data_IF_574765308340
#
_entry.id   IF_574765308340
#
_cell.length_a   1.000
_cell.length_b   1.000
_cell.length_c   1.000
_cell.angle_alpha   90.00
_cell.angle_beta   90.00
_cell.angle_gamma   90.00
#
_symmetry.space_group_name_H-M   'P 1'
#
loop_
_entity.id
_entity.type
_entity.pdbx_description
1 polymer ?
#
# COMPACT_ATOMS: atom_id res chain seq x y z
N UNK A 1 7.61 6.98 14.86
CA UNK A 1 8.45 7.26 13.37
C UNK A 1 9.08 8.02 13.11
N UNK A 2 8.69 9.42 12.99
CA UNK A 2 9.57 10.40 12.70
C UNK A 2 10.93 10.48 14.05
N UNK A 3 10.66 10.56 15.18
CA UNK A 3 12.19 10.29 16.51
C UNK A 3 12.64 9.55 16.03
N UNK A 4 12.50 8.07 15.47
CA UNK A 4 12.95 7.04 15.10
C UNK A 4 14.18 7.65 14.44
N UNK A 5 13.70 8.01 13.09
CA UNK A 5 14.12 8.34 12.14
C UNK A 5 15.24 9.35 12.08
N UNK A 6 14.61 10.61 12.82
CA UNK A 6 16.05 11.47 13.08
C UNK A 6 16.67 11.49 14.40
N UNK A 7 16.40 10.54 15.52
CA UNK A 7 17.12 10.92 16.84
C UNK A 7 18.23 9.49 16.64
N UNK A 8 17.58 8.75 16.26
CA UNK A 8 18.73 7.05 16.32
C UNK A 8 19.01 6.79 15.09
N UNK A 9 18.13 6.84 13.61
CA UNK A 9 19.15 6.81 12.29
C UNK A 9 19.94 7.85 12.27
N UNK A 10 19.66 9.09 12.97
CA UNK A 10 20.48 9.84 12.51
C UNK A 10 20.35 11.07 10.93
N UNK A 11 18.86 10.41 10.78
CA UNK A 11 18.38 11.04 9.13
C UNK A 11 17.57 12.19 9.13
N UNK A 12 18.73 13.66 8.73
CA UNK A 12 17.91 14.95 9.02
C UNK A 12 17.81 15.28 9.98
N UNK A 13 18.58 15.46 11.09
CA UNK A 13 18.86 16.60 12.18
C UNK A 13 19.08 17.86 11.83
N UNK A 14 19.65 18.28 11.01
CA UNK A 14 19.57 19.17 10.45
C UNK A 14 18.06 20.37 9.70
N UNK A 15 16.94 19.56 9.83
CA UNK A 15 15.49 20.12 9.84
C UNK A 15 15.12 21.27 11.13
N UNK A 16 14.44 22.09 10.89
CA UNK A 16 13.77 22.74 12.41
C UNK A 16 12.74 21.69 13.24
N UNK A 17 12.37 21.26 14.41
CA UNK A 17 11.35 21.23 14.88
C UNK A 17 10.44 22.24 14.89
N UNK A 18 9.09 21.66 15.06
CA UNK A 18 7.89 22.30 15.19
C UNK A 18 8.19 22.16 16.77
N UNK A 19 7.96 23.29 17.55
CA UNK A 19 7.51 23.44 18.77
C UNK A 19 6.84 24.94 18.83
N UNK A 20 4.88 24.37 19.25
CA UNK A 20 4.39 25.65 19.76
C UNK A 20 5.50 26.27 20.94
N UNK A 21 5.54 27.75 21.18
CA UNK A 21 6.54 28.23 21.86
C UNK A 21 5.37 27.67 23.45
N UNK A 22 6.63 27.38 23.79
CA UNK A 22 6.86 27.41 25.59
C UNK A 22 8.06 28.09 25.88
N UNK A 23 8.36 28.97 26.23
CA UNK A 23 9.52 29.73 27.11
C UNK A 23 10.10 29.08 28.37
N UNK A 24 11.12 28.69 28.63
CA UNK A 24 12.11 29.15 29.76
C UNK A 24 13.55 28.91 29.21
N UNK A 25 13.94 30.27 29.42
CA UNK A 25 15.50 30.22 29.29
C UNK A 25 16.19 29.79 30.65
N UNK A 26 17.32 29.26 30.86
CA UNK A 26 18.18 29.29 31.96
C UNK A 26 19.62 28.49 31.58
N UNK A 27 20.47 29.10 31.96
CA UNK A 27 22.56 29.23 31.81
C UNK A 27 22.82 27.92 32.18
N UNK A 28 23.84 27.52 31.15
CA UNK A 28 24.62 26.64 32.16
C UNK A 28 26.03 27.44 31.44
N UNK A 29 27.08 27.84 33.05
CA UNK A 29 28.18 28.50 32.76
C UNK A 29 29.07 26.83 33.10
N UNK A 30 29.54 26.39 32.45
CA UNK A 30 30.80 25.65 33.50
C UNK A 30 32.49 25.83 32.32
N UNK A 31 33.22 25.99 33.28
CA UNK A 31 35.08 26.14 32.57
C UNK A 31 35.21 25.50 32.03
N UNK A 32 36.02 25.37 30.82
CA UNK A 32 36.95 24.55 30.05
C UNK A 32 37.96 24.31 30.89
N UNK A 33 38.97 23.48 30.93
CA UNK A 33 40.69 23.00 30.90
C UNK A 33 40.47 21.65 31.24
N UNK A 34 40.82 20.80 30.63
CA UNK A 34 42.00 19.19 30.63
C UNK A 34 41.07 17.86 29.22
N UNK A 35 40.90 18.24 28.32
CA UNK A 35 40.14 17.74 27.37
C UNK A 35 40.96 17.39 26.07
N UNK A 36 42.25 17.95 26.01
CA UNK A 36 43.11 18.18 25.04
C UNK A 36 43.77 16.84 24.02
N UNK A 37 43.67 15.34 24.44
CA UNK A 37 44.26 14.14 24.33
C UNK A 37 43.33 13.08 23.87
N UNK A 38 41.90 13.16 24.07
CA UNK A 38 41.00 12.68 23.72
C UNK A 38 39.47 12.80 22.40
N UNK A 39 40.29 13.68 21.70
CA UNK A 39 39.48 14.57 20.57
C UNK A 39 39.51 13.79 19.49
N UNK A 40 40.82 13.35 19.13
CA UNK A 40 41.17 12.91 18.16
C UNK A 40 40.31 11.25 17.59
N UNK A 41 40.68 10.21 18.71
CA UNK A 41 40.30 8.89 18.09
C UNK A 41 38.94 9.40 18.31
N UNK A 42 38.12 9.82 18.61
CA UNK A 42 36.71 10.17 19.16
C UNK A 42 35.86 10.88 18.07
N UNK A 43 37.02 11.94 17.07
CA UNK A 43 36.66 12.48 16.06
C UNK A 43 36.85 11.51 14.99
N UNK A 44 37.74 10.84 14.76
CA UNK A 44 37.87 9.87 13.60
C UNK A 44 36.48 8.62 13.89
N UNK A 45 36.30 8.45 14.56
CA UNK A 45 35.35 7.40 15.10
C UNK A 45 33.73 8.13 14.91
N UNK A 46 33.61 9.39 15.05
CA UNK A 46 32.58 10.18 15.26
C UNK A 46 32.10 10.65 13.16
N UNK A 47 33.66 10.72 12.72
CA UNK A 47 33.59 11.21 10.91
C UNK A 47 33.52 9.77 10.28
N UNK A 48 33.83 8.30 10.78
CA UNK A 48 33.66 7.01 10.54
C UNK A 48 32.09 6.63 10.71
N UNK A 49 31.81 7.05 11.71
CA UNK A 49 30.11 6.43 12.08
C UNK A 49 29.21 7.74 11.53
N UNK A 50 29.63 8.77 10.80
CA UNK A 50 29.02 9.89 9.83
C UNK A 50 29.00 9.71 8.76
N UNK A 51 29.82 9.00 8.15
CA UNK A 51 30.14 8.26 6.88
C UNK A 51 29.72 7.20 6.17
N UNK A 52 29.53 6.37 7.36
CA UNK A 52 28.44 5.26 7.14
C UNK A 52 27.16 5.78 7.07
N UNK A 53 26.84 6.66 7.87
CA UNK A 53 25.34 6.98 7.95
C UNK A 53 25.24 7.47 6.75
N UNK A 54 26.09 8.09 5.67
CA UNK A 54 25.69 9.13 4.83
C UNK A 54 25.76 7.75 3.67
N UNK A 55 26.12 6.51 4.19
CA UNK A 55 25.91 5.97 3.06
C UNK A 55 24.94 5.03 2.96
N UNK A 56 24.54 4.62 3.78
CA UNK A 56 22.92 4.26 4.16
C UNK A 56 21.79 5.35 3.89
N UNK A 57 21.99 6.32 3.80
CA UNK A 57 21.12 7.54 3.67
C UNK A 57 21.12 7.41 2.27
N UNK A 58 22.09 7.62 1.06
CA UNK A 58 22.57 7.41 -0.28
C UNK A 58 21.44 6.17 -0.74
N UNK A 59 21.81 4.86 -0.04
CA UNK A 59 21.00 3.60 -0.70
C UNK A 59 19.63 3.58 -0.16
N UNK A 60 19.25 4.63 0.76
CA UNK A 60 17.46 4.79 0.88
C UNK A 60 16.85 5.51 -0.10
N UNK A 61 17.97 6.77 -0.25
CA UNK A 61 17.13 7.30 -1.56
C UNK A 61 17.38 6.64 -2.92
N UNK A 62 18.33 5.57 -2.87
CA UNK A 62 18.61 4.95 -4.14
C UNK A 62 16.94 4.35 -4.14
N UNK A 63 16.73 3.85 -3.39
CA UNK A 63 15.74 2.68 -2.94
C UNK A 63 14.40 3.42 -3.50
N UNK A 64 14.26 4.93 -2.85
CA UNK A 64 12.99 5.42 -2.85
C UNK A 64 13.10 5.86 -4.17
N UNK A 65 13.88 6.22 -4.91
CA UNK A 65 13.84 6.72 -6.36
C UNK A 65 13.32 4.91 -7.66
N UNK A 66 14.28 4.13 -7.03
CA UNK A 66 14.09 2.66 -7.94
C UNK A 66 13.00 1.75 -7.78
N UNK A 67 12.57 2.15 -6.41
CA UNK A 67 11.25 0.83 -6.12
C UNK A 67 10.24 0.97 -7.07
N UNK A 68 9.67 0.36 -7.01
CA UNK A 68 8.38 -0.17 -7.86
C UNK A 68 7.23 0.05 -6.73
N UNK A 69 5.89 1.04 -7.30
CA UNK A 69 5.10 1.38 -6.51
C UNK A 69 3.80 1.36 -7.03
N UNK A 70 2.64 1.39 -6.94
CA UNK A 70 1.31 1.83 -7.67
C UNK A 70 0.55 2.70 -7.81
N UNK A 71 0.42 3.24 -8.62
CA UNK A 71 -0.33 5.04 -8.88
C UNK A 71 -0.80 5.37 -8.12
N UNK A 72 -1.70 4.45 -7.25
CA UNK A 72 -2.35 5.50 -5.95
C UNK A 72 -1.17 5.40 -4.90
N UNK A 73 -0.41 5.20 -4.83
CA UNK A 73 0.42 5.38 -4.19
C UNK A 73 1.36 6.72 -3.99
N UNK A 74 1.49 7.42 -3.57
CA UNK A 74 2.44 8.58 -3.05
C UNK A 74 4.41 8.15 -2.58
N UNK A 75 4.41 8.49 -3.45
CA UNK A 75 6.21 8.44 -3.66
C UNK A 75 6.63 9.75 -2.68
N UNK A 76 7.61 8.88 -1.76
CA UNK A 76 8.32 9.64 -1.00
C UNK A 76 9.09 10.41 -1.54
N UNK A 77 9.77 11.57 -0.58
CA UNK A 77 10.84 12.43 -1.36
C UNK A 77 11.98 11.69 -1.50
N UNK A 78 12.55 11.67 -3.03
CA UNK A 78 13.83 11.14 -3.18
C UNK A 78 14.76 11.95 -2.88
N UNK A 79 15.36 12.80 -2.11
CA UNK A 79 15.76 13.66 -1.40
C UNK A 79 16.21 13.90 0.10
N UNK A 80 15.36 12.71 0.60
CA UNK A 80 15.06 12.00 2.27
C UNK A 80 15.98 13.15 2.56
N UNK A 81 15.91 13.33 3.84
CA UNK A 81 17.03 14.00 5.24
C UNK A 81 17.53 15.27 4.52
N UNK A 82 17.27 15.71 3.45
CA UNK A 82 18.27 17.15 2.82
C UNK A 82 16.97 18.62 2.94
N UNK A 83 17.91 19.49 3.67
CA UNK A 83 16.96 20.97 4.19
C UNK A 83 15.99 21.57 3.29
N UNK A 84 16.76 20.85 1.94
CA UNK A 84 15.94 21.74 0.74
C UNK A 84 14.57 20.89 0.43
N UNK A 85 14.05 20.40 1.00
CA UNK A 85 12.69 19.49 1.09
C UNK A 85 11.66 19.83 1.88
N UNK A 86 12.01 20.59 3.71
CA UNK A 86 11.63 21.01 4.48
C UNK A 86 10.76 19.57 5.36
N UNK A 87 9.89 19.63 5.85
CA UNK A 87 9.53 18.42 6.75
C UNK A 87 8.63 17.29 5.56
N UNK A 88 8.79 16.22 6.22
CA UNK A 88 8.02 14.85 5.69
C UNK A 88 6.63 14.97 6.49
N UNK A 89 5.90 14.74 5.73
CA UNK A 89 4.22 14.67 6.09
C UNK A 89 3.99 13.53 6.73
N UNK A 90 2.75 13.00 7.66
CA UNK A 90 2.58 11.78 8.68
C UNK A 90 2.19 10.67 7.01
N UNK A 91 1.81 10.96 5.91
CA UNK A 91 1.45 9.83 5.19
C UNK A 91 2.68 9.09 4.61
N UNK A 92 3.92 10.30 4.36
CA UNK A 92 5.06 10.21 3.79
C UNK A 92 5.94 9.07 4.62
N UNK A 93 5.72 9.34 6.02
CA UNK A 93 6.12 8.25 7.07
C UNK A 93 5.53 7.11 7.17
N UNK A 94 4.23 7.27 6.81
CA UNK A 94 3.62 6.09 7.09
C UNK A 94 3.93 4.62 5.40
N UNK A 95 4.43 5.05 4.25
CA UNK A 95 4.89 4.78 3.63
C UNK A 95 6.12 4.36 3.28
N UNK A 96 6.69 5.14 4.17
CA UNK A 96 8.49 5.19 4.57
C UNK A 96 8.37 3.49 5.21
N UNK A 97 7.91 3.72 6.58
CA UNK A 97 7.85 2.77 7.46
C UNK A 97 7.16 1.59 7.25
N UNK A 98 5.97 1.22 5.95
CA UNK A 98 4.83 0.41 5.53
C UNK A 98 5.91 -0.75 4.50
N UNK A 99 6.70 -0.04 4.13
CA UNK A 99 6.74 -0.19 2.31
C UNK A 99 8.11 -0.20 2.03
N UNK A 100 8.76 1.15 2.38
CA UNK A 100 9.76 1.53 1.56
C UNK A 100 11.02 0.61 2.83
N UNK A 101 11.41 1.00 3.98
CA UNK A 101 12.00 0.42 5.06
C UNK A 101 11.99 -1.16 5.11
N UNK A 102 10.76 -1.32 4.94
CA UNK A 102 10.75 -3.19 4.70
C UNK A 102 11.69 -4.12 4.12
N UNK A 103 11.67 -3.46 3.45
CA UNK A 103 12.21 -3.65 1.77
C UNK A 103 14.29 -3.54 1.84
N UNK A 104 14.45 -2.68 2.70
CA UNK A 104 15.66 -1.94 2.49
C UNK A 104 16.82 -2.54 3.16
N UNK A 105 16.07 -2.07 4.59
CA UNK A 105 16.83 -1.89 6.26
C UNK A 105 17.26 -3.24 6.45
N UNK A 106 16.75 -4.63 5.84
CA UNK A 106 17.18 -5.77 6.44
C UNK A 106 18.17 -5.72 5.55
N UNK A 107 18.93 -4.93 4.54
CA UNK A 107 19.81 -5.36 3.42
C UNK A 107 21.03 -4.37 4.22
N UNK A 108 21.28 -3.94 5.36
CA UNK A 108 22.18 -2.78 6.49
C UNK A 108 22.61 -3.82 7.31
N UNK A 109 21.30 -3.98 7.96
CA UNK A 109 21.71 -4.80 9.52
C UNK A 109 21.10 -6.66 9.47
N UNK A 110 21.92 -7.19 8.64
CA UNK A 110 21.82 -8.55 8.40
C UNK A 110 22.33 -9.60 10.04
N UNK A 111 21.13 -10.12 9.86
CA UNK A 111 21.41 -11.09 10.72
C UNK A 111 22.66 -12.12 10.90
N UNK A 112 23.48 -11.94 10.31
CA UNK A 112 24.78 -12.61 10.76
C UNK A 112 25.57 -11.62 11.16
N UNK A 113 25.23 -10.77 11.08
CA UNK A 113 26.16 -9.45 11.38
C UNK A 113 26.35 -9.36 13.57
N UNK A 114 26.89 -8.22 13.85
CA UNK A 114 27.13 -8.51 15.23
C UNK A 114 25.75 -8.11 15.86
N UNK A 115 26.09 -8.41 17.81
CA UNK A 115 24.61 -9.00 17.95
C UNK A 115 24.02 -7.45 17.99
N UNK A 116 24.55 -6.62 18.16
CA UNK A 116 24.13 -5.09 18.39
C UNK A 116 23.35 -5.02 16.46
N UNK A 117 23.52 -5.34 15.89
CA UNK A 117 23.02 -5.07 14.29
C UNK A 117 21.54 -6.20 14.36
N UNK A 118 21.87 -7.35 14.94
CA UNK A 118 21.01 -7.86 15.16
C UNK A 118 19.59 -7.39 16.11
N UNK A 119 20.02 -6.62 17.62
CA UNK A 119 19.22 -6.03 17.92
C UNK A 119 18.67 -4.58 17.33
N UNK A 120 19.21 -3.98 16.86
CA UNK A 120 18.86 -2.74 15.96
C UNK A 120 17.47 -3.29 14.90
N UNK A 121 17.98 -4.16 13.85
CA UNK A 121 17.02 -5.00 13.16
C UNK A 121 15.85 -5.49 13.99
N UNK A 122 16.14 -6.04 15.23
CA UNK A 122 14.85 -6.53 16.05
C UNK A 122 13.80 -5.39 16.39
N UNK A 123 14.71 -3.98 16.51
CA UNK A 123 13.43 -3.13 17.02
C UNK A 123 13.00 -2.58 16.29
N UNK A 124 13.74 -2.66 14.52
CA UNK A 124 12.79 -2.34 13.56
C UNK A 124 11.86 -3.17 13.41
N UNK A 125 11.89 -3.89 13.71
CA UNK A 125 11.17 -5.20 13.56
C UNK A 125 9.57 -4.97 14.23
N UNK A 126 9.75 -4.97 15.32
CA UNK A 126 9.05 -4.13 16.14
C UNK A 126 7.86 -3.23 16.03
N UNK A 127 8.44 -2.26 15.83
CA UNK A 127 8.42 -0.84 15.32
C UNK A 127 7.45 -0.75 13.64
N UNK A 128 8.08 -2.14 13.02
CA UNK A 128 7.18 -2.03 11.87
C UNK A 128 5.64 -3.05 11.84
N UNK A 129 5.79 -4.10 12.78
CA UNK A 129 4.80 -4.69 13.16
C UNK A 129 4.07 -3.56 13.77
N UNK A 130 4.02 -2.97 14.49
CA UNK A 130 3.07 -1.81 15.59
C UNK A 130 2.84 -0.78 14.41
N UNK A 131 3.22 -0.47 13.52
CA UNK A 131 3.09 0.42 12.16
C UNK A 131 2.04 0.11 11.21
N UNK A 132 2.12 -1.29 10.74
CA UNK A 132 1.26 -2.13 9.66
C UNK A 132 -0.17 -2.81 10.64
N UNK A 133 -0.06 -2.51 11.81
CA UNK A 133 -1.07 -2.67 12.77
C UNK A 133 -2.24 -1.59 12.99
N UNK A 134 -1.50 -0.50 13.34
CA UNK A 134 -2.07 0.96 13.67
C UNK A 134 -2.64 0.60 12.21
N UNK A 135 -1.65 0.76 11.15
CA UNK A 135 -2.39 1.56 9.72
C UNK A 135 -3.68 0.45 9.32
N UNK A 136 -4.40 -0.87 9.81
CA UNK A 136 -5.55 -1.22 9.70
C UNK A 136 -6.31 -0.78 9.61
N UNK A 137 -7.30 -1.33 8.67
CA UNK A 137 -8.97 -0.71 8.69
C UNK A 137 -9.81 -1.95 8.99
N UNK A 138 -9.28 -2.96 9.90
CA UNK A 138 -10.02 -3.78 10.50
C UNK A 138 -8.74 -4.87 11.89
N UNK A 139 -9.35 -5.02 13.01
CA UNK A 139 -8.74 -5.06 14.13
C UNK A 139 -9.52 -5.83 14.62
N UNK A 140 -8.95 -6.73 15.96
CA UNK A 140 -9.27 -7.88 16.76
C UNK A 140 -7.98 -7.68 17.88
N UNK A 141 -9.19 -8.18 19.46
CA UNK A 141 -8.24 -8.31 20.73
C UNK A 141 -7.00 -9.07 20.44
N UNK A 142 -6.82 -9.77 19.33
CA UNK A 142 -5.84 -10.86 19.40
C UNK A 142 -4.86 -9.58 18.84
N UNK A 143 -5.10 -8.93 17.65
CA UNK A 143 -4.06 -7.80 17.28
C UNK A 143 -3.70 -6.78 18.04
N UNK A 144 -4.72 -6.38 18.70
CA UNK A 144 -4.25 -5.13 19.66
C UNK A 144 -3.62 -5.76 21.09
N UNK A 145 -3.47 -6.79 21.40
CA UNK A 145 -2.57 -8.12 22.06
C UNK A 145 -1.26 -7.51 21.83
N UNK A 146 -1.18 -8.10 20.54
CA UNK A 146 0.16 -8.43 19.90
C UNK A 146 0.30 -6.96 19.63
N UNK A 147 0.05 -5.83 19.09
CA UNK A 147 0.66 -4.77 18.75
C UNK A 147 1.22 -3.72 20.49
N UNK A 148 0.23 -4.36 21.36
CA UNK A 148 1.02 -3.91 22.63
C UNK A 148 1.97 -4.83 23.11
N UNK A 149 2.10 -6.13 22.81
CA UNK A 149 3.62 -6.90 22.69
C UNK A 149 4.97 -6.41 22.19
N UNK A 150 4.34 -6.21 20.61
CA UNK A 150 6.07 -5.68 20.24
C UNK A 150 6.27 -4.07 19.94
N UNK A 151 4.99 -3.32 20.95
CA UNK A 151 5.47 -2.03 21.11
C UNK A 151 6.23 -2.19 22.66
N UNK A 152 5.98 -2.61 23.54
CA UNK A 152 6.67 -3.17 24.79
C UNK A 152 7.91 -3.22 24.37
N UNK A 153 8.08 -4.35 23.70
CA UNK A 153 9.39 -4.65 23.46
C UNK A 153 10.34 -3.77 22.55
N UNK A 154 9.61 -2.99 21.86
CA UNK A 154 10.01 -1.83 21.24
C UNK A 154 10.78 -0.94 21.66
N UNK A 155 10.16 -0.61 23.01
CA UNK A 155 10.21 -0.01 23.65
C UNK A 155 11.35 -0.06 24.91
N UNK A 156 11.49 -1.68 25.16
CA UNK A 156 12.74 -1.94 25.81
C UNK A 156 13.98 -1.87 25.51
N UNK A 157 13.84 -2.79 23.51
CA UNK A 157 14.73 -2.44 22.61
C UNK A 157 15.86 -0.91 22.35
N UNK A 158 14.55 -0.01 22.46
CA UNK A 158 15.11 1.42 22.78
C UNK A 158 15.94 1.98 23.42
N UNK A 159 15.45 1.30 25.05
CA UNK A 159 16.53 1.82 25.84
C UNK A 159 17.31 1.16 25.94
N UNK A 160 17.87 -0.33 25.78
CA UNK A 160 18.77 -1.04 25.65
C UNK A 160 20.08 -0.52 24.54
N UNK A 161 19.41 -0.33 23.26
CA UNK A 161 19.91 0.42 22.24
C UNK A 161 20.81 1.85 22.57
N UNK A 162 19.70 2.66 23.45
CA UNK A 162 20.20 4.14 23.21
C UNK A 162 19.67 4.33 24.53
N UNK A 163 20.66 4.31 25.67
CA UNK A 163 20.10 4.44 26.89
C UNK A 163 20.09 6.32 27.14
N UNK A 164 20.90 6.81 26.33
CA UNK A 164 21.04 8.25 26.82
C UNK A 164 19.61 9.02 25.84
N UNK A 165 18.52 8.06 25.13
CA UNK A 165 17.52 8.67 24.65
C UNK A 165 16.53 9.11 25.72
N UNK A 166 15.76 10.67 25.31
CA UNK A 166 14.88 11.13 26.03
C UNK A 166 13.80 10.76 25.69
N UNK A 167 12.66 9.90 26.65
CA UNK A 167 11.24 9.46 26.21
C UNK A 167 10.74 10.44 26.42
N UNK A 168 9.58 10.78 24.89
CA UNK A 168 8.96 11.56 24.56
C UNK A 168 7.81 11.49 25.21
N UNK A 169 6.58 12.20 25.01
CA UNK A 169 5.13 12.08 25.30
C UNK A 169 4.31 11.43 24.30
N UNK A 170 4.57 11.52 22.93
CA UNK A 170 4.24 10.30 21.92
C UNK A 170 4.66 8.99 21.91
N UNK A 171 5.19 8.45 22.94
CA UNK A 171 5.63 6.81 23.25
C UNK A 171 4.89 6.55 24.29
N UNK A 172 4.63 7.57 25.26
CA UNK A 172 3.16 7.51 26.26
C UNK A 172 2.06 6.96 25.89
N UNK A 173 1.93 7.92 24.57
CA UNK A 173 0.42 7.62 23.94
C UNK A 173 0.18 6.83 23.31
N UNK A 174 1.18 6.00 22.74
CA UNK A 174 1.38 5.01 22.19
C UNK A 174 1.01 3.73 22.89
N UNK A 175 1.52 3.87 23.83
CA UNK A 175 1.21 2.35 24.92
C UNK A 175 -0.46 2.33 24.60
N UNK A 176 -1.57 3.63 24.61
CA UNK A 176 -2.68 3.32 25.09
C UNK A 176 -2.89 3.16 23.37
N UNK A 177 -2.42 3.04 22.54
CA UNK A 177 -3.12 2.20 21.39
C UNK A 177 -3.81 0.82 21.70
N UNK A 178 -3.37 -0.18 22.19
CA UNK A 178 -3.79 -1.63 22.30
C UNK A 178 -5.14 -1.15 23.01
N UNK A 179 -5.34 -0.97 24.01
CA UNK A 179 -6.73 -0.37 24.26
C UNK A 179 -7.55 0.57 23.62
N UNK A 180 -7.42 1.46 22.53
CA UNK A 180 -8.08 2.14 21.71
C UNK A 180 -8.23 0.84 20.53
N UNK A 181 -7.53 0.18 20.01
CA UNK A 181 -8.31 -0.59 19.25
C UNK A 181 -9.06 -1.81 19.53
N UNK A 182 -8.89 -2.24 21.47
CA UNK A 182 -9.95 -2.96 21.98
C UNK A 182 -11.29 -2.00 21.64
N UNK A 183 -11.39 -0.89 22.11
CA UNK A 183 -12.39 -0.16 22.37
C UNK A 183 -13.43 0.58 21.30
N UNK A 184 -12.65 1.03 20.32
CA UNK A 184 -13.00 1.93 19.13
C UNK A 184 -12.92 1.15 18.00
N UNK A 185 -12.02 0.13 17.85
CA UNK A 185 -11.87 -0.71 16.15
C UNK A 185 -10.79 -0.10 15.77
N UNK A 186 -10.51 0.05 14.19
CA UNK A 186 -9.55 0.31 14.12
C UNK A 186 -8.90 1.58 14.07
N UNK A 187 -7.70 2.41 14.42
CA UNK A 187 -7.10 3.40 14.35
C UNK A 187 -7.61 4.06 12.96
N UNK A 188 -6.52 3.28 11.88
CA UNK A 188 -6.82 3.85 10.94
C UNK A 188 -8.16 5.20 10.33
N UNK A 189 -9.38 3.83 10.99
CA UNK A 189 -10.51 5.15 10.84
C UNK A 189 -11.00 6.11 11.31
N UNK A 190 -9.92 6.56 12.48
CA UNK A 190 -10.32 7.79 13.45
C UNK A 190 -8.82 8.82 13.06
N UNK A 191 -7.91 7.94 12.65
CA UNK A 191 -7.04 8.96 12.16
C UNK A 191 -7.14 10.45 11.62
N UNK A 192 -6.31 11.66 11.41
CA UNK A 192 -6.47 12.86 11.10
C UNK A 192 -6.63 13.14 9.99
N UNK A 193 -6.34 12.19 8.99
CA UNK A 193 -5.96 12.19 7.92
C UNK A 193 -7.03 12.83 6.59
N UNK A 194 -8.41 12.03 6.99
CA UNK A 194 -9.28 12.79 6.02
C UNK A 194 -10.08 14.26 6.67
N UNK A 195 -9.34 14.46 8.05
CA UNK A 195 -9.31 16.06 8.36
C UNK A 195 -8.78 16.70 7.73
N UNK A 196 -7.24 16.43 7.57
CA UNK A 196 -6.71 17.50 7.09
C UNK A 196 -6.61 17.22 5.47
N UNK A 197 -7.32 16.24 4.64
CA UNK A 197 -7.70 16.58 3.38
C UNK A 197 -8.61 17.52 3.50
N UNK A 198 -9.52 17.65 3.95
CA UNK A 198 -10.79 18.86 4.13
C UNK A 198 -10.04 20.06 4.12
N UNK A 199 -9.51 19.97 5.33
CA UNK A 199 -8.53 21.36 5.25
C UNK A 199 -8.09 21.63 3.67
N UNK A 200 -7.25 20.79 3.35
CA UNK A 200 -6.57 21.20 1.99
C UNK A 200 -7.28 21.60 1.08
N UNK A 201 -8.59 21.10 0.94
CA UNK A 201 -10.13 21.55 -0.01
C UNK A 201 -10.55 22.87 0.58
N UNK A 202 -10.87 23.03 1.54
CA UNK A 202 -11.32 24.44 2.31
C UNK A 202 -10.04 25.74 2.01
N UNK A 203 -8.99 25.27 2.22
CA UNK A 203 -8.04 26.09 1.45
C UNK A 203 -7.74 26.30 -0.04
N UNK A 204 -8.32 25.36 -0.74
CA UNK A 204 -8.25 25.82 -2.30
C UNK A 204 -9.75 26.55 -2.63
N UNK A 205 -10.24 26.32 -2.09
CA UNK A 205 -12.31 27.32 -2.19
C UNK A 205 -11.70 29.20 -1.98
N UNK A 206 -12.06 29.43 -3.02
CA UNK A 206 -12.03 30.91 -3.07
C UNK A 206 -13.37 32.00 -2.74
N UNK A 207 -12.94 32.07 -1.19
CA UNK A 207 -13.82 32.91 -0.26
C UNK A 207 -14.20 33.97 -0.47
N UNK A 208 -13.43 34.65 -1.22
CA UNK A 208 -13.46 36.16 -1.45
C UNK A 208 -14.05 37.15 -0.56
N UNK A 209 -13.02 36.70 1.11
CA UNK A 209 -13.45 37.62 2.12
C UNK A 209 -15.04 37.22 2.47
N UNK A 210 -15.54 36.58 1.99
CA UNK A 210 -17.22 36.23 2.85
C UNK A 210 -16.98 34.81 3.85
N UNK A 211 -16.84 35.29 4.55
CA UNK A 211 -16.89 34.62 5.73
C UNK A 211 -17.99 33.34 6.60
N UNK A 212 -19.09 34.05 5.76
CA UNK A 212 -20.08 33.53 6.16
C UNK A 212 -20.45 32.74 4.80
N UNK A 213 -19.71 32.33 3.95
CA UNK A 213 -19.47 30.86 2.90
C UNK A 213 -19.11 29.86 3.67
N UNK A 214 -18.24 29.85 4.77
CA UNK A 214 -17.48 28.95 5.41
C UNK A 214 -18.69 27.80 5.73
N UNK A 215 -19.35 28.66 6.80
CA UNK A 215 -20.83 27.50 7.68
C UNK A 215 -21.39 27.07 6.58
N UNK A 216 -21.45 27.78 5.18
CA UNK A 216 -22.48 26.75 3.84
C UNK A 216 -21.58 26.01 3.62
N UNK A 217 -20.46 26.16 3.41
CA UNK A 217 -19.62 25.52 2.69
C UNK A 217 -19.29 23.98 3.30
N UNK A 218 -19.08 24.02 4.37
CA UNK A 218 -18.76 22.82 6.03
C UNK A 218 -20.07 22.25 5.68
N UNK A 219 -21.19 22.75 5.83
CA UNK A 219 -22.66 22.14 5.80
C UNK A 219 -22.72 21.09 4.83
N UNK A 220 -22.58 21.76 3.44
CA UNK A 220 -22.61 21.52 2.27
C UNK A 220 -21.93 19.93 2.35
N UNK A 221 -20.95 20.41 2.66
CA UNK A 221 -19.81 18.67 2.51
C UNK A 221 -20.06 18.19 3.94
N UNK A 222 -20.39 18.33 4.92
CA UNK A 222 -20.98 17.67 6.12
C UNK A 222 -22.39 16.72 5.06
N UNK A 223 -23.23 17.39 5.04
CA UNK A 223 -24.40 16.81 3.84
C UNK A 223 -23.99 15.85 3.12
N UNK A 224 -23.46 16.49 1.88
CA UNK A 224 -22.78 15.38 0.87
C UNK A 224 -22.04 13.96 1.71
N UNK A 225 -21.16 14.24 2.36
CA UNK A 225 -20.64 13.00 2.98
C UNK A 225 -21.87 11.93 3.68
N UNK A 226 -22.50 12.50 4.52
CA UNK A 226 -23.88 11.96 5.42
C UNK A 226 -24.50 11.41 3.94
N UNK A 227 -24.80 11.71 2.85
CA UNK A 227 -25.77 11.35 2.14
C UNK A 227 -25.04 10.30 0.93
N UNK A 228 -23.73 10.20 0.75
CA UNK A 228 -22.70 9.34 0.31
C UNK A 228 -22.65 8.30 1.00
N UNK A 229 -22.53 8.41 2.86
CA UNK A 229 -22.45 6.99 3.21
C UNK A 229 -24.03 6.52 3.51
N UNK A 230 -25.00 7.06 3.73
CA UNK A 230 -26.32 6.36 3.36
C UNK A 230 -26.80 5.88 2.79
N UNK A 231 -26.53 6.47 1.55
CA UNK A 231 -26.93 6.07 -0.06
C UNK A 231 -26.04 4.69 -0.50
N UNK A 232 -24.45 4.96 -0.04
CA UNK A 232 -23.60 3.34 -0.38
C UNK A 232 -24.36 1.75 0.27
N UNK A 233 -24.36 2.82 2.03
CA UNK A 233 -24.70 1.20 2.81
C UNK A 233 -26.57 0.88 2.52
N UNK A 234 -27.01 1.79 2.56
CA UNK A 234 -28.60 1.37 1.73
C UNK A 234 -29.14 1.04 0.22
N UNK A 235 -28.03 1.18 -0.21
CA UNK A 235 -28.47 0.78 -2.06
C UNK A 235 -28.22 -0.65 -2.27
N UNK A 236 -29.53 -1.52 -1.61
CA UNK A 236 -29.83 -2.71 -2.45
C UNK A 236 -30.49 -2.51 -3.99
N UNK A 237 -30.14 -3.24 -4.51
CA UNK A 237 -30.47 -2.58 -6.05
C UNK A 237 -31.62 -3.82 -6.39
N UNK A 238 -32.20 -4.40 -5.19
CA UNK A 238 -33.16 -5.69 -5.35
C UNK A 238 -34.62 -4.47 -4.19
N UNK A 239 -33.87 -3.56 -3.45
CA UNK A 239 -34.59 -2.90 -2.12
C UNK A 239 -35.97 -2.11 -3.22
N UNK A 240 -36.65 -2.29 -4.07
CA UNK A 240 -37.74 -1.72 -4.07
C UNK A 240 -38.86 -1.10 -3.16
N UNK A 241 -38.29 -0.55 -2.12
CA UNK A 241 -39.35 0.33 -1.26
C UNK A 241 -39.88 1.58 -2.36
N UNK A 242 -41.18 1.10 -2.40
CA UNK A 242 -42.34 2.12 -2.10
C UNK A 242 -41.64 3.34 -3.61
N UNK A 243 -42.63 3.28 -4.70
CA UNK A 243 -43.02 4.47 -5.48
C UNK A 243 -43.25 5.41 -4.77
N UNK A 244 -42.51 6.44 -4.41
CA UNK A 244 -42.52 7.52 -3.98
C UNK A 244 -41.76 8.50 -5.11
N UNK A 245 -42.60 9.15 -6.63
CA UNK A 245 -41.66 9.47 -7.46
C UNK A 245 -41.29 10.95 -6.67
N UNK A 246 -40.77 11.13 -6.09
CA UNK A 246 -40.09 12.54 -5.57
C UNK A 246 -39.17 12.50 -6.57
N UNK A 247 -39.65 13.14 -7.55
CA UNK A 247 -38.79 13.92 -8.96
C UNK A 247 -37.75 14.84 -8.02
N UNK A 248 -38.20 15.58 -7.05
CA UNK A 248 -36.65 16.73 -6.18
C UNK A 248 -35.86 15.87 -5.24
N UNK A 249 -35.97 14.45 -5.33
CA UNK A 249 -34.62 13.70 -4.60
C UNK A 249 -34.19 13.11 -5.65
N UNK A 250 -34.67 12.79 -7.15
CA UNK A 250 -34.23 12.93 -8.19
C UNK A 250 -32.99 13.77 -8.87
N UNK A 251 -33.52 14.72 -8.60
CA UNK A 251 -33.06 16.16 -9.20
C UNK A 251 -31.93 16.44 -7.87
N UNK A 252 -32.34 15.98 -6.82
CA UNK A 252 -31.10 16.84 -5.80
C UNK A 252 -30.27 15.33 -5.61
N UNK A 253 -30.54 14.02 -5.71
CA UNK A 253 -29.25 13.37 -6.34
C UNK A 253 -28.53 13.11 -7.18
N UNK A 254 -28.95 13.93 -8.85
CA UNK A 254 -28.09 14.09 -9.65
C UNK A 254 -27.60 15.48 -9.89
N UNK A 255 -27.97 16.21 -8.49
CA UNK A 255 -26.95 17.83 -8.00
C UNK A 255 -25.77 17.22 -7.63
N UNK A 256 -26.51 16.62 -6.17
CA UNK A 256 -25.10 16.14 -5.06
C UNK A 256 -24.32 14.97 -5.79
N UNK A 257 -24.20 14.17 -6.72
CA UNK A 257 -23.74 13.38 -7.91
C UNK A 257 -24.14 13.74 -9.30
N UNK A 258 -22.88 14.92 -9.32
CA UNK A 258 -23.29 14.52 -11.24
C UNK A 258 -22.62 13.66 -11.42
N UNK A 259 -22.99 12.71 -12.78
CA UNK A 259 -22.45 11.87 -13.19
C UNK A 259 -21.27 12.40 -14.21
N UNK A 260 -20.34 12.17 -13.56
CA UNK A 260 -18.76 12.28 -14.01
C UNK A 260 -18.84 11.00 -15.27
N UNK A 261 -19.00 11.09 -16.16
CA UNK A 261 -18.33 10.29 -17.09
C UNK A 261 -17.70 10.04 -17.18
N UNK A 262 -17.31 8.74 -15.87
CA UNK A 262 -16.16 7.89 -15.65
C UNK A 262 -15.80 6.90 -16.54
N UNK A 263 -14.35 7.02 -17.30
CA UNK A 263 -14.56 5.79 -18.35
C UNK A 263 -14.15 4.53 -17.61
N UNK A 264 -14.13 4.27 -16.37
CA UNK A 264 -13.96 3.14 -15.45
C UNK A 264 -15.82 2.99 -15.23
N UNK A 265 -16.58 2.08 -15.88
CA UNK A 265 -17.18 1.46 -15.99
C UNK A 265 -17.05 0.07 -14.82
N UNK A 266 -17.50 -0.02 -13.80
CA UNK A 266 -17.97 -1.28 -12.98
C UNK A 266 -18.61 -2.14 -14.08
N UNK A 267 -18.11 -3.75 -13.80
CA UNK A 267 -18.67 -4.14 -15.13
C UNK A 267 -19.97 -4.18 -15.05
N UNK A 268 -20.62 -4.10 -16.77
CA UNK A 268 -22.20 -3.71 -16.43
C UNK A 268 -22.76 -4.77 -15.86
N UNK A 269 -23.38 -4.38 -14.86
CA UNK A 269 -24.74 -5.38 -14.28
C UNK A 269 -25.89 -5.69 -15.03
N UNK A 270 -25.87 -5.34 -16.07
CA UNK A 270 -26.81 -5.67 -17.14
C UNK A 270 -26.57 -6.35 -18.07
N UNK A 271 -27.27 -7.80 -18.18
CA UNK A 271 -26.66 -8.73 -19.26
C UNK A 271 -26.45 -8.00 -20.70
N UNK A 272 -25.48 -8.56 -21.54
CA UNK A 272 -24.91 -8.55 -22.21
C UNK A 272 -26.21 -9.13 -23.96
N UNK A 273 -26.54 -8.46 -24.77
CA UNK A 273 -27.59 -8.82 -25.76
C UNK A 273 -26.75 -9.66 -26.52
N UNK A 274 -27.27 -10.93 -27.19
CA UNK A 274 -27.21 -11.64 -27.78
C UNK A 274 -26.01 -10.74 -29.28
N UNK A 275 -26.26 -9.85 -30.03
CA UNK A 275 -25.75 -8.79 -30.76
C UNK A 275 -24.42 -8.09 -30.35
N UNK A 276 -24.41 -7.66 -28.89
CA UNK A 276 -23.72 -7.04 -28.24
C UNK A 276 -22.05 -8.05 -28.17
N UNK A 277 -22.37 -9.18 -27.45
CA UNK A 277 -21.86 -10.30 -27.49
C UNK A 277 -20.80 -10.66 -28.76
N UNK A 278 -21.60 -10.93 -29.81
CA UNK A 278 -21.38 -11.30 -31.09
C UNK A 278 -20.21 -9.94 -31.67
N UNK A 279 -20.57 -8.81 -31.68
CA UNK A 279 -19.89 -7.66 -32.07
C UNK A 279 -18.53 -7.88 -31.39
N UNK A 280 -18.63 -7.55 -29.86
CA UNK A 280 -17.18 -8.20 -28.62
C UNK A 280 -16.39 -9.26 -29.44
N UNK A 281 -16.96 -10.35 -29.53
CA UNK A 281 -16.93 -11.43 -30.13
C UNK A 281 -15.68 -10.95 -31.62
N UNK A 282 -16.43 -10.78 -32.37
CA UNK A 282 -15.88 -10.10 -33.73
C UNK A 282 -15.00 -8.84 -33.66
N UNK A 283 -14.47 -8.50 -32.95
CA UNK A 283 -13.37 -7.75 -32.42
C UNK A 283 -12.41 -8.03 -32.00
N UNK A 284 -12.54 -8.83 -31.32
CA UNK A 284 -11.67 -9.57 -30.40
C UNK A 284 -10.29 -10.25 -31.17
N UNK A 285 -9.06 -10.17 -30.90
CA UNK A 285 -8.05 -11.01 -31.29
C UNK A 285 -8.21 -12.43 -30.71
N UNK A 286 -7.74 -13.26 -31.06
CA UNK A 286 -7.76 -15.27 -31.00
C UNK A 286 -7.08 -14.93 -30.08
N UNK A 287 -7.04 -16.01 -28.90
CA UNK A 287 -5.85 -16.47 -27.68
C UNK A 287 -5.18 -17.38 -28.52
N UNK A 288 -3.86 -17.81 -27.68
CA UNK A 288 -3.13 -18.63 -28.44
C UNK A 288 -3.84 -20.04 -27.85
N UNK A 289 -3.25 -20.80 -28.71
CA UNK A 289 -4.04 -22.43 -28.36
C UNK A 289 -3.53 -22.90 -26.82
N UNK A 290 -2.24 -22.33 -26.06
CA UNK A 290 -1.80 -22.49 -24.88
C UNK A 290 -2.21 -21.38 -24.32
N UNK A 291 -2.96 -20.45 -24.27
CA UNK A 291 -3.97 -19.46 -23.51
C UNK A 291 -5.33 -20.15 -23.02
N UNK A 292 -5.75 -20.40 -24.23
CA UNK A 292 -6.70 -20.80 -24.30
C UNK A 292 -6.87 -22.28 -23.45
N UNK A 293 -6.36 -23.39 -23.79
CA UNK A 293 -6.52 -24.56 -22.86
C UNK A 293 -5.90 -24.31 -20.89
N UNK A 294 -5.50 -23.28 -21.06
CA UNK A 294 -5.44 -22.71 -19.56
C UNK A 294 -6.50 -21.79 -18.76
N UNK A 295 -7.28 -21.49 -19.58
CA UNK A 295 -8.27 -20.87 -19.10
C UNK A 295 -9.56 -21.79 -19.69
N UNK A 296 -9.53 -22.34 -20.40
CA UNK A 296 -10.66 -23.80 -20.45
C UNK A 296 -10.62 -24.58 -19.13
N UNK A 297 -9.47 -24.91 -18.64
CA UNK A 297 -8.71 -25.62 -17.38
C UNK A 297 -9.21 -24.96 -16.20
N UNK A 298 -9.04 -23.69 -16.51
CA UNK A 298 -9.39 -22.71 -15.02
C UNK A 298 -10.92 -22.90 -14.61
N UNK A 299 -11.85 -22.58 -15.80
CA UNK A 299 -13.11 -22.58 -15.68
C UNK A 299 -14.01 -23.83 -15.15
N UNK A 300 -13.42 -25.00 -16.18
CA UNK A 300 -13.45 -26.34 -15.35
C UNK A 300 -12.95 -26.50 -14.33
N UNK A 301 -12.28 -26.21 -13.76
CA UNK A 301 -11.55 -26.48 -12.32
C UNK A 301 -12.92 -25.61 -11.55
N UNK A 302 -13.33 -24.69 -11.55
CA UNK A 302 -14.39 -24.07 -11.15
C UNK A 302 -15.62 -24.87 -11.34
N UNK A 303 -15.88 -25.77 -11.97
CA UNK A 303 -17.32 -26.68 -12.26
C UNK A 303 -17.82 -25.76 -13.13
N UNK A 304 -17.69 -24.91 -14.25
CA UNK A 304 -18.09 -24.38 -14.68
C UNK A 304 -18.24 -25.53 -16.36
N UNK A 305 -19.89 -25.82 -16.79
CA UNK A 305 -20.14 -26.85 -17.82
C UNK A 305 -19.29 -26.29 -19.30
N UNK A 306 -17.87 -25.53 -19.41
CA UNK A 306 -17.86 -24.98 -21.10
C UNK A 306 -16.85 -26.01 -22.01
N UNK A 307 -17.54 -26.48 -22.68
CA UNK A 307 -16.72 -27.28 -23.90
C UNK A 307 -15.69 -26.29 -24.58
N UNK A 308 -14.88 -26.99 -25.49
CA UNK A 308 -13.79 -26.36 -26.71
C UNK A 308 -14.80 -26.03 -27.68
N UNK A 309 -14.10 -24.93 -28.51
CA UNK A 309 -14.84 -24.71 -29.47
C UNK A 309 -14.53 -25.60 -30.96
N UNK A 310 -13.58 -26.44 -30.60
CA UNK A 310 -13.36 -27.64 -31.45
C UNK A 310 -13.67 -28.76 -31.05
N UNK A 311 -14.40 -28.94 -30.26
CA UNK A 311 -15.02 -30.42 -29.62
C UNK A 311 -16.31 -30.74 -30.44
N UNK A 312 -16.56 -30.77 -31.51
CA UNK A 312 -17.53 -31.14 -32.57
C UNK A 312 -17.95 -32.35 -32.39
N UNK A 313 -19.03 -32.97 -32.76
CA UNK A 313 -20.37 -32.29 -32.47
C UNK A 313 -20.95 -31.49 -31.04
N UNK A 314 -21.49 -30.41 -31.09
CA UNK A 314 -22.10 -29.55 -30.05
C UNK A 314 -23.04 -30.27 -29.42
N UNK A 315 -24.10 -30.80 -27.98
CA UNK A 315 -24.67 -30.81 -28.77
C UNK A 315 -26.07 -29.30 -28.05
N UNK A 316 -27.34 -29.53 -28.08
CA UNK A 316 -28.03 -28.49 -28.18
C UNK A 316 -27.69 -27.51 -26.52
N UNK A 317 -27.68 -26.72 -27.02
CA UNK A 317 -27.58 -25.24 -25.40
C UNK A 317 -26.53 -25.78 -25.08
N UNK A 318 -25.35 -25.93 -25.39
CA UNK A 318 -24.18 -26.57 -24.65
C UNK A 318 -23.50 -25.32 -24.81
N UNK A 319 -22.92 -24.76 -23.55
CA UNK A 319 -21.84 -23.52 -23.51
C UNK A 319 -20.81 -23.84 -24.48
N UNK A 320 -20.12 -22.67 -25.15
CA UNK A 320 -19.09 -23.11 -25.64
C UNK A 320 -18.22 -22.19 -25.19
N UNK A 321 -16.96 -22.60 -25.16
CA UNK A 321 -15.70 -21.15 -24.69
C UNK A 321 -15.39 -20.83 -26.29
N UNK A 322 -15.55 -19.39 -26.43
CA UNK A 322 -15.01 -18.51 -27.49
C UNK A 322 -13.90 -18.68 -27.52
N UNK A 323 -13.14 -18.62 -28.66
CA UNK A 323 -11.55 -18.66 -28.01
C UNK A 323 -11.48 -17.42 -28.53
N UNK A 324 -11.82 -16.12 -28.70
CA UNK A 324 -11.58 -14.74 -28.80
C UNK A 324 -11.41 -13.88 -27.77
N UNK A 325 -11.10 -13.51 -27.07
CA UNK A 325 -10.52 -12.71 -26.00
C UNK A 325 -10.10 -11.50 -26.45
N UNK A 326 -10.93 -9.88 -25.74
CA UNK A 326 -10.09 -8.33 -26.15
C UNK A 326 -9.06 -8.94 -24.84
N UNK A 327 -7.77 -7.69 -25.00
CA UNK A 327 -6.61 -7.58 -24.61
C UNK A 327 -6.27 -6.27 -24.13
N UNK A 328 -7.07 -5.70 -22.62
CA UNK A 328 -6.75 -4.33 -22.36
C UNK A 328 -5.29 -4.37 -21.65
N UNK A 329 -4.33 -3.76 -21.94
CA UNK A 329 -3.25 -3.36 -20.82
C UNK A 329 -3.61 -2.92 -19.72
N UNK A 330 -4.59 -2.18 -19.40
CA UNK A 330 -4.69 -1.72 -18.21
C UNK A 330 -6.58 -1.86 -18.08
N UNK A 331 -7.15 -2.30 -16.47
CA UNK A 331 -8.18 -2.05 -16.04
C UNK A 331 -8.59 -1.52 -14.71
N UNK A 332 -9.87 -1.35 -14.37
CA UNK A 332 -9.85 -0.35 -13.04
C UNK A 332 -11.00 -1.28 -12.51
N UNK A 333 -10.40 -1.59 -11.55
CA UNK A 333 -11.62 -2.21 -10.74
C UNK A 333 -11.27 -1.91 -9.16
N UNK A 334 -12.76 -1.38 -8.34
CA UNK A 334 -12.62 -1.25 -7.10
C UNK A 334 -12.26 0.51 -6.48
N UNK A 335 -11.89 1.31 -7.72
CA UNK A 335 -11.21 2.15 -7.50
C UNK A 335 -9.60 2.19 -7.61
N UNK A 336 -9.33 1.25 -8.26
CA UNK A 336 -7.73 0.98 -8.69
C UNK A 336 -7.12 0.26 -9.86
N UNK A 337 -6.40 1.04 -10.35
CA UNK A 337 -5.27 0.79 -11.56
C UNK A 337 -5.14 -0.85 -11.73
N UNK A 338 -4.86 -1.57 -12.53
CA UNK A 338 -4.24 -2.87 -12.58
C UNK A 338 -3.89 -2.82 -14.01
N UNK A 339 -2.54 -3.18 -14.56
CA UNK A 339 -2.38 -3.19 -15.82
C UNK A 339 -1.33 -4.46 -15.93
N UNK A 340 -0.99 -5.05 -17.29
CA UNK A 340 0.21 -5.24 -17.55
C UNK A 340 1.43 -4.95 -17.28
N UNK A 341 2.29 -5.99 -16.80
CA UNK A 341 3.55 -5.77 -16.22
C UNK A 341 4.49 -4.81 -17.23
N UNK A 342 4.34 -5.15 -18.83
CA UNK A 342 4.46 -4.29 -19.54
C UNK A 342 4.27 -2.73 -19.61
N UNK A 343 3.24 -2.87 -19.40
CA UNK A 343 2.01 -1.13 -19.55
C UNK A 343 2.97 -0.73 -18.27
N UNK A 344 3.20 -1.06 -17.12
CA UNK A 344 3.33 -0.54 -16.01
C UNK A 344 3.56 -1.70 -14.71
N UNK A 345 4.69 -1.78 -13.85
CA UNK A 345 5.14 -2.69 -13.34
C UNK A 345 4.67 -2.43 -12.34
N UNK A 346 4.90 -1.11 -11.19
CA UNK A 346 3.94 -1.20 -10.18
C UNK A 346 2.46 -1.92 -9.98
N UNK A 347 1.22 -1.17 -11.27
CA UNK A 347 0.15 -1.79 -11.12
C UNK A 347 0.00 -3.05 -11.77
N UNK A 348 1.21 -3.62 -12.16
CA UNK A 348 0.83 -4.70 -12.19
C UNK A 348 1.59 -6.24 -10.94
N UNK A 349 1.97 -5.54 -10.20
CA UNK A 349 2.71 -6.60 -8.89
C UNK A 349 1.61 -6.50 -8.11
N UNK A 350 0.79 -7.67 -7.78
CA UNK A 350 -0.36 -8.23 -6.64
C UNK A 350 0.02 -9.04 -6.07
N UNK A 351 -0.92 -9.11 -5.19
CA UNK A 351 -1.37 -10.54 -3.91
C UNK A 351 -2.48 -11.26 -4.08
N UNK A 352 -2.45 -12.53 -4.58
CA UNK A 352 -3.47 -13.51 -4.30
C UNK A 352 -2.43 -14.75 -3.94
N UNK A 353 -1.69 -15.13 -5.57
CA UNK A 353 -0.19 -15.46 -5.00
C UNK A 353 0.42 -14.14 -5.12
N UNK A 354 1.59 -14.50 -5.00
CA UNK A 354 2.60 -13.06 -5.20
C UNK A 354 3.08 -13.26 -6.09
N UNK A 355 2.62 -12.39 -7.38
CA UNK A 355 3.34 -12.39 -8.39
C UNK A 355 2.91 -11.07 -9.46
N UNK A 356 2.79 -11.03 -10.67
CA UNK A 356 2.40 -9.62 -11.65
C UNK A 356 1.57 -10.28 -12.85
N UNK A 357 0.50 -9.33 -12.94
CA UNK A 357 0.50 -9.38 -14.11
C UNK A 357 0.53 -9.63 -15.59
N UNK A 358 0.67 -10.60 -16.28
CA UNK A 358 1.24 -10.57 -17.75
C UNK A 358 0.58 -9.81 -18.92
N UNK A 359 -0.69 -10.64 -18.33
CA UNK A 359 -2.28 -10.37 -19.61
C UNK A 359 -3.23 -10.09 -18.90
N UNK A 360 -4.24 -9.48 -19.51
CA UNK A 360 -5.33 -8.58 -19.18
C UNK A 360 -6.60 -9.64 -20.19
N UNK A 361 -7.37 -10.47 -20.37
CA UNK A 361 -8.76 -11.21 -21.11
C UNK A 361 -9.58 -10.47 -20.74
N UNK A 362 -10.72 -10.05 -21.49
CA UNK A 362 -11.46 -9.49 -21.13
C UNK A 362 -12.66 -10.23 -22.67
N UNK A 363 -13.56 -11.06 -21.85
CA UNK A 363 -14.56 -12.02 -23.12
C UNK A 363 -15.94 -12.10 -22.01
N UNK A 364 -16.86 -12.00 -23.18
CA UNK A 364 -18.28 -12.44 -23.07
C UNK A 364 -18.61 -13.44 -22.54
N UNK A 365 -19.03 -14.13 -21.15
CA UNK A 365 -19.58 -15.30 -20.70
C UNK A 365 -20.43 -15.40 -20.14
N UNK A 366 -21.43 -16.31 -20.29
CA UNK A 366 -23.03 -16.36 -19.62
C UNK A 366 -23.77 -15.08 -19.72
N UNK A 367 -23.49 -14.22 -20.49
CA UNK A 367 -24.48 -12.79 -20.73
C UNK A 367 -23.54 -11.71 -20.10
N UNK A 368 -22.47 -11.61 -19.66
CA UNK A 368 -22.14 -10.77 -19.14
C UNK A 368 -20.05 -10.50 -19.32
N UNK A 369 -19.88 -9.70 -19.52
CA UNK A 369 -18.16 -9.10 -20.04
C UNK A 369 -17.26 -9.66 -17.98
N UNK A 370 -16.41 -10.61 -18.81
CA UNK A 370 -15.82 -11.23 -17.64
C UNK A 370 -14.82 -10.65 -17.65
N UNK A 371 -13.70 -10.66 -16.71
CA UNK A 371 -12.12 -9.86 -16.76
C UNK A 371 -11.50 -11.54 -16.26
N UNK A 372 -10.41 -11.82 -16.65
CA UNK A 372 -9.28 -12.77 -15.98
C UNK A 372 -8.07 -11.90 -16.13
N UNK A 373 -7.15 -12.37 -15.16
CA UNK A 373 -5.71 -12.16 -15.59
C UNK A 373 -4.94 -12.95 -15.74
N UNK A 374 -4.02 -13.33 -16.20
CA UNK A 374 -3.32 -14.50 -16.26
C UNK A 374 -1.93 -13.63 -15.80
N UNK A 375 -1.73 -14.33 -14.54
CA UNK A 375 -0.44 -14.12 -13.67
C UNK A 375 0.92 -14.82 -13.86
N UNK A 376 2.32 -14.35 -13.94
CA UNK A 376 3.00 -14.69 -13.57
C UNK A 376 3.79 -15.05 -11.91
N UNK A 377 3.85 -16.28 -11.40
CA UNK A 377 3.92 -16.22 -9.83
C UNK A 377 5.68 -16.30 -9.78
N UNK A 378 5.82 -15.50 -8.62
CA UNK A 378 7.05 -15.00 -8.18
C UNK A 378 7.77 -16.51 -7.14
N UNK A 379 8.50 -16.67 -7.83
CA UNK A 379 9.30 -18.42 -6.57
C UNK A 379 10.00 -17.75 -5.72
N UNK A 380 9.67 -17.77 -4.03
CA UNK A 380 9.90 -17.79 -3.22
C UNK A 380 11.94 -17.98 -2.92
N UNK A 381 12.28 -17.31 -2.40
CA UNK A 381 13.31 -17.61 -2.43
C UNK A 381 14.24 -16.54 -0.35
N UNK A 382 13.32 -16.50 0.23
CA UNK A 382 13.78 -15.77 1.31
C UNK A 382 14.25 -16.56 2.35
N UNK A 383 14.97 -15.28 2.92
CA UNK A 383 16.12 -15.62 3.92
C UNK A 383 15.06 -15.49 5.52
N UNK A 384 13.86 -14.32 5.13
CA UNK A 384 12.84 -13.71 6.45
C UNK A 384 12.27 -15.04 7.06
N UNK A 385 12.56 -16.07 6.82
CA UNK A 385 11.52 -16.93 7.40
C UNK A 385 11.29 -16.80 9.35
N UNK A 386 11.88 -16.16 9.73
CA UNK A 386 12.12 -15.98 11.14
C UNK A 386 10.90 -14.83 11.31
N UNK A 387 10.52 -14.00 10.43
CA UNK A 387 10.05 -12.64 10.48
C UNK A 387 8.57 -12.17 9.65
N UNK A 388 7.92 -13.01 9.89
CA UNK A 388 6.57 -13.36 9.15
C UNK A 388 5.77 -11.73 9.29
N UNK A 389 5.42 -10.94 10.44
CA UNK A 389 5.24 -10.09 10.11
C UNK A 389 5.57 -8.79 9.43
N UNK A 390 6.48 -8.48 8.62
CA UNK A 390 6.84 -7.51 8.40
C UNK A 390 6.49 -7.00 6.76
N UNK A 391 5.24 -7.84 6.31
CA UNK A 391 4.60 -8.49 5.18
C UNK A 391 5.99 -7.48 3.83
N UNK A 392 7.36 -8.11 4.15
CA UNK A 392 8.51 -8.16 3.30
C UNK A 392 8.47 -9.94 2.53
N UNK A 393 9.18 -9.83 1.78
CA UNK A 393 9.80 -11.39 1.28
C UNK A 393 10.70 -10.68 0.31
N UNK A 394 11.45 -11.87 -0.11
CA UNK A 394 12.40 -12.08 -1.43
C UNK A 394 11.99 -13.37 -2.44
N UNK A 395 11.93 -12.56 -3.46
CA UNK A 395 11.86 -13.60 -4.51
C UNK A 395 12.86 -13.61 -5.37
N UNK A 396 12.37 -14.52 -6.47
CA UNK A 396 13.88 -14.45 -7.61
C UNK A 396 13.15 -13.29 -8.53
N UNK A 397 14.06 -12.90 -9.03
CA UNK A 397 13.86 -11.67 -10.46
C UNK A 397 13.46 -12.22 -11.79
N UNK A 398 13.99 -13.13 -11.96
CA UNK A 398 13.84 -13.97 -13.40
C UNK A 398 12.43 -14.53 -13.07
N UNK A 399 11.72 -14.53 -14.27
CA UNK A 399 10.31 -14.66 -14.52
C UNK A 399 10.61 -16.16 -15.63
N UNK A 400 11.82 -16.40 -15.58
CA UNK A 400 11.98 -17.73 -17.17
C UNK A 400 11.60 -18.97 -16.75
N UNK A 401 11.00 -19.59 -15.63
CA UNK A 401 10.46 -20.61 -14.80
C UNK A 401 8.94 -20.16 -14.24
N UNK A 402 8.00 -20.05 -15.50
CA UNK A 402 6.63 -19.61 -15.30
C UNK A 402 5.68 -20.59 -14.88
N UNK A 403 5.51 -20.31 -13.85
CA UNK A 403 4.34 -20.93 -13.39
C UNK A 403 2.87 -19.95 -13.31
N UNK A 404 2.52 -19.98 -14.23
CA UNK A 404 1.16 -19.49 -14.21
C UNK A 404 0.03 -19.79 -14.25
N UNK A 405 -1.12 -18.79 -13.74
CA UNK A 405 -2.05 -18.67 -12.86
C UNK A 405 -3.28 -17.88 -13.71
N UNK A 406 -4.49 -18.43 -13.81
CA UNK A 406 -5.82 -17.63 -14.36
C UNK A 406 -6.06 -17.25 -12.49
N UNK A 407 -6.51 -15.53 -12.71
CA UNK A 407 -7.67 -15.11 -11.70
C UNK A 407 -8.29 -14.24 -12.17
N UNK A 408 -9.30 -14.21 -11.39
CA UNK A 408 -10.45 -13.11 -11.69
C UNK A 408 -10.06 -11.99 -10.37
N UNK A 409 -10.37 -10.69 -10.79
CA UNK A 409 -9.77 -9.31 -10.07
C UNK A 409 -10.33 -9.48 -8.83
N UNK A 410 -12.40 -9.94 -8.45
CA UNK A 410 -12.44 -9.98 -6.58
C UNK A 410 -11.74 -11.02 -6.00
N UNK A 411 -10.64 -11.25 -6.65
CA UNK A 411 -9.72 -12.40 -5.97
C UNK A 411 -8.79 -12.00 -5.93
N UNK A 412 -8.14 -10.60 -5.92
CA UNK A 412 -7.07 -9.65 -5.76
C UNK A 412 -7.48 -9.13 -4.37
N UNK A 413 -6.27 -9.48 -3.51
CA UNK A 413 -6.23 -8.95 -2.07
C UNK A 413 -5.38 -7.49 -2.23
N UNK A 414 -4.55 -7.51 -2.79
CA UNK A 414 -3.82 -6.03 -2.72
C UNK A 414 -2.61 -5.73 -4.39
N UNK A 415 -2.27 -4.41 -4.26
CA UNK A 415 -0.90 -4.39 -4.87
C UNK A 415 0.39 -5.03 -4.19
N UNK A 416 1.52 -5.11 -4.77
CA UNK A 416 2.63 -5.05 -3.96
C UNK A 416 3.36 -3.52 -4.34
N UNK A 417 4.13 -3.43 -3.37
CA UNK A 417 5.52 -2.47 -3.64
C UNK A 417 6.58 -3.17 -3.99
N UNK A 418 7.20 -3.60 -5.10
CA UNK A 418 8.83 -4.19 -5.19
C UNK A 418 10.39 -3.02 -5.50
N UNK A 419 10.81 -3.99 -5.11
CA UNK A 419 12.67 -3.53 -5.17
C UNK A 419 13.66 -4.35 -5.80
N UNK A 420 14.19 -3.97 -6.85
CA UNK A 420 15.34 -5.07 -7.07
C UNK A 420 16.80 -5.27 -6.72
N UNK A 421 16.81 -5.54 -6.10
CA UNK A 421 17.98 -5.99 -5.65
C UNK A 421 19.27 -6.59 -6.13
N UNK A 422 20.36 -6.70 -6.15
CA UNK A 422 21.43 -7.18 -7.45
C UNK A 422 21.80 -8.44 -6.54
N UNK A 423 22.51 -9.09 -7.66
CA UNK A 423 23.12 -10.25 -6.71
C UNK A 423 24.11 -10.20 -6.18
N UNK A 424 24.56 -10.99 -5.01
CA UNK A 424 25.13 -11.27 -3.74
C UNK A 424 24.09 -10.80 -2.76
N UNK A 425 23.06 -9.84 -2.85
CA UNK A 425 22.47 -9.52 -1.82
C UNK A 425 22.21 -10.57 -0.83
N UNK A 426 22.15 -10.65 0.25
CA UNK A 426 22.38 -12.76 1.23
C UNK A 426 22.79 -13.52 0.58
N UNK A 427 23.55 -13.13 0.21
CA UNK A 427 24.29 -14.40 -0.24
C UNK A 427 23.68 -15.16 -1.33
N UNK A 428 22.87 -14.28 -2.35
CA UNK A 428 22.03 -15.23 -3.38
C UNK A 428 22.77 -14.79 -4.65
N UNK A 429 23.59 -16.04 -4.97
CA UNK A 429 23.97 -15.51 -6.55
C UNK A 429 23.20 -14.90 -7.92
N UNK A 430 21.79 -14.28 -7.58
CA UNK A 430 21.48 -14.05 -8.46
C UNK A 430 20.46 -12.96 -8.20
N UNK A 431 19.92 -12.31 -9.16
CA UNK A 431 19.49 -10.84 -8.92
C UNK A 431 18.03 -11.18 -8.16
N UNK A 432 17.36 -10.80 -7.06
CA UNK A 432 16.49 -11.19 -6.44
C UNK A 432 15.36 -9.51 -6.47
N UNK A 433 14.14 -10.06 -6.21
CA UNK A 433 12.90 -9.09 -6.30
C UNK A 433 12.82 -8.77 -4.45
N UNK A 434 12.85 -7.67 -3.78
CA UNK A 434 12.22 -7.21 -2.42
C UNK A 434 10.52 -7.33 -2.81
N UNK A 435 9.76 -7.83 -2.33
CA UNK A 435 8.66 -7.07 -2.51
C UNK A 435 8.24 -7.11 -0.97
N UNK A 436 7.01 -6.43 -0.56
CA UNK A 436 6.13 -5.77 0.07
C UNK A 436 4.59 -5.66 0.10
N UNK A 437 3.95 -6.31 1.02
CA UNK A 437 2.18 -6.12 0.32
C UNK A 437 1.50 -5.86 1.92
N UNK A 438 2.49 -4.93 2.50
CA UNK A 438 1.57 -3.85 3.47
C UNK A 438 0.61 -3.05 3.08
N UNK A 439 0.21 -3.10 2.09
CA UNK A 439 -0.88 -2.31 0.93
C UNK A 439 -2.21 -3.01 1.26
N UNK A 440 -1.96 -4.54 1.55
CA UNK A 440 -3.22 -5.04 2.64
C UNK A 440 -3.74 -4.62 3.90
N UNK A 441 -4.43 -3.62 3.79
CA UNK A 441 -4.63 -3.36 5.20
C UNK A 441 -5.67 -3.56 5.77
N UNK A 442 -6.30 -4.20 4.95
CA UNK A 442 -7.81 -5.17 5.36
C UNK A 442 -9.00 -4.03 5.28
N UNK A 443 -9.07 -3.09 3.98
CA UNK A 443 -10.11 -2.77 3.59
C UNK A 443 -10.55 -4.12 2.62
N UNK A 444 -12.23 -3.71 3.59
CA UNK A 444 -13.33 -4.51 2.86
C UNK A 444 -14.31 -3.89 2.14
#
# INVERSE_FOLDING_TARGET
MQEHLREIWNFGKDIPLEYEDESSEDEKDNTEEDLLEIDSELEELAQESQESSQNKLEIIRKCIHEVTLPTHIHRPPSNLGEKSHGRLKADEYLVLFSFIFPLIIPTFWHPSDSDYTKALLHNFYDLVVCTNIIAMFSTSNAKADQYMTHYISYRKGLKDLFPTYKVKPNHHYALHNGELLKYWGPLSALSEFPGERMNGIMQNIQTNRRICMYSSIIQLYISQYYVKHVVVEDWNPSDTIGKTDNSATNQLMTLLMPKKKDPSQIPSTQPLTSYEEAVLIAKSPRLSNFNYELLFTFLQAKGQPWRRYNAFPHPENSLILSPFANHPMQITYEGHVYSCYRSHQGNSAIQVHTGVIDSIWTLPLDGFERTFFLMHLYNVKSPYHNWPQVNAELVAADLSDPTLLIIEPNQIITHLATYKLPAGTYGIDQETLAICWSLNRGRK
#
